data_IF_672439247617
#
_entry.id   IF_672439247617
#
_cell.length_a   1.000
_cell.length_b   1.000
_cell.length_c   1.000
_cell.angle_alpha   90.00
_cell.angle_beta   90.00
_cell.angle_gamma   90.00
#
_symmetry.space_group_name_H-M   'P 1'
#
loop_
_entity.id
_entity.type
_entity.pdbx_description
1 polymer ?
#
# COMPACT_ATOMS: atom_id res chain seq x y z
N UNK A 1 -0.87 -16.35 1.86
CA UNK A 1 -2.56 -16.97 2.01
C UNK A 1 -2.31 -18.49 1.16
N UNK A 2 -1.63 -18.96 0.10
CA UNK A 2 -1.49 -20.03 -0.73
C UNK A 2 -0.83 -21.17 0.67
N UNK A 3 0.64 -20.65 1.17
CA UNK A 3 0.94 -21.56 2.17
C UNK A 3 0.43 -21.80 3.31
N UNK A 4 -0.57 -20.84 3.69
CA UNK A 4 -1.58 -21.45 5.12
C UNK A 4 -2.80 -22.25 4.46
N UNK A 5 -3.21 -21.81 3.54
CA UNK A 5 -4.44 -23.11 2.93
C UNK A 5 -3.70 -24.03 2.79
N UNK A 6 -2.49 -23.97 2.07
CA UNK A 6 -1.47 -25.76 1.98
C UNK A 6 -1.22 -27.06 3.35
N UNK A 7 -1.80 -25.47 4.67
CA UNK A 7 -2.04 -26.56 5.73
C UNK A 7 -2.98 -26.21 6.76
N UNK A 8 -4.13 -26.17 6.32
CA UNK A 8 -5.19 -26.04 6.98
C UNK A 8 -5.40 -25.04 7.83
N UNK A 9 -4.27 -23.81 7.64
CA UNK A 9 -4.45 -22.79 8.11
C UNK A 9 -5.10 -21.72 7.39
N UNK A 10 -6.07 -20.96 8.91
CA UNK A 10 -6.84 -19.60 8.53
C UNK A 10 -6.24 -18.49 8.58
N UNK A 11 -6.68 -17.40 7.79
CA UNK A 11 -5.40 -16.01 8.13
C UNK A 11 -6.23 -15.20 8.51
N UNK A 12 -5.86 -13.99 9.44
CA UNK A 12 -6.21 -13.30 10.33
C UNK A 12 -5.43 -12.03 9.76
N UNK A 13 -6.53 -11.03 9.29
CA UNK A 13 -5.81 -10.07 8.78
C UNK A 13 -6.20 -8.67 9.58
N UNK A 14 -5.17 -7.93 10.34
CA UNK A 14 -4.64 -7.36 10.98
C UNK A 14 -4.64 -5.51 10.55
N UNK A 15 -5.06 -4.31 11.10
CA UNK A 15 -4.74 -3.16 10.48
C UNK A 15 -5.10 -2.80 9.42
N UNK A 16 -6.19 -3.31 8.26
CA UNK A 16 -6.35 -3.49 7.06
C UNK A 16 -6.58 -1.54 6.41
N UNK A 17 -7.37 -1.18 7.63
CA UNK A 17 -7.99 0.40 6.94
C UNK A 17 -6.86 1.39 7.53
N UNK A 18 -6.03 1.29 8.54
CA UNK A 18 -5.44 2.00 9.03
C UNK A 18 -3.75 2.07 8.12
N UNK A 19 -3.10 1.12 8.31
CA UNK A 19 -2.06 0.97 7.75
C UNK A 19 -1.81 0.68 6.28
N UNK A 20 -2.90 0.00 5.75
CA UNK A 20 -3.79 -0.40 4.26
C UNK A 20 -4.06 1.24 3.37
N UNK A 21 -4.22 2.01 4.24
CA UNK A 21 -4.36 3.20 3.27
C UNK A 21 -5.07 4.79 3.80
N UNK A 22 -5.15 4.56 5.28
CA UNK A 22 -6.16 5.49 5.99
C UNK A 22 -7.58 5.43 6.04
N UNK A 23 -8.05 4.43 5.40
CA UNK A 23 -9.22 4.28 4.37
C UNK A 23 -10.17 5.02 5.65
N UNK A 24 -10.18 5.02 7.07
CA UNK A 24 -11.16 5.80 7.66
C UNK A 24 -11.04 7.36 7.57
N UNK A 25 -10.35 7.71 6.59
CA UNK A 25 -9.90 9.22 5.98
C UNK A 25 -9.52 9.07 4.51
N UNK A 26 -10.24 9.02 3.47
CA UNK A 26 -9.77 8.32 2.18
C UNK A 26 -9.47 9.55 1.68
N UNK A 27 -8.81 10.14 0.73
CA UNK A 27 -8.80 11.12 -0.12
C UNK A 27 -10.26 11.62 -0.91
N UNK A 28 -10.25 12.09 -1.65
CA UNK A 28 -11.92 12.58 -2.70
C UNK A 28 -12.14 11.66 -3.65
N UNK A 29 -10.44 11.48 -4.38
CA UNK A 29 -10.62 10.20 -5.66
C UNK A 29 -11.01 9.53 -5.37
N UNK A 30 -10.28 9.08 -4.15
CA UNK A 30 -10.51 7.12 -4.20
C UNK A 30 -11.54 6.55 -3.61
N UNK A 31 -12.38 7.68 -2.43
CA UNK A 31 -13.85 7.52 -2.52
C UNK A 31 -15.01 7.93 -3.47
N UNK A 32 -14.37 8.29 -4.65
CA UNK A 32 -15.14 8.40 -5.87
C UNK A 32 -15.40 6.90 -6.75
N UNK A 33 -13.78 6.45 -6.77
CA UNK A 33 -13.58 5.41 -7.39
C UNK A 33 -13.71 4.07 -6.55
N UNK A 34 -13.95 4.37 -5.42
CA UNK A 34 -14.79 3.03 -4.59
C UNK A 34 -16.20 3.50 -4.76
N UNK A 35 -17.18 4.70 -4.59
CA UNK A 35 -18.46 4.80 -5.13
C UNK A 35 -19.21 3.38 -5.98
N UNK A 36 -19.90 2.44 -5.36
CA UNK A 36 -21.24 3.27 -3.91
C UNK A 36 -20.68 3.26 -2.79
N UNK A 37 -19.59 2.10 -2.69
CA UNK A 37 -19.01 1.69 -0.94
C UNK A 37 -18.17 2.87 -0.80
N UNK A 38 -18.23 3.01 0.68
CA UNK A 38 -17.41 3.52 1.05
C UNK A 38 -15.64 2.61 1.12
N UNK A 39 -14.68 2.90 0.83
CA UNK A 39 -12.90 2.29 0.86
C UNK A 39 -12.89 1.42 1.96
N UNK A 40 -13.43 1.65 2.81
CA UNK A 40 -13.01 0.75 4.13
C UNK A 40 -14.11 -0.59 3.63
N UNK A 41 -15.11 -0.45 2.95
CA UNK A 41 -16.38 -1.06 3.04
C UNK A 41 -15.80 -2.33 1.81
N UNK A 42 -15.43 -1.34 0.90
CA UNK A 42 -14.51 -1.97 -0.38
C UNK A 42 -13.07 -3.45 0.03
N UNK A 43 -12.47 -2.48 0.92
CA UNK A 43 -11.64 -3.05 1.90
C UNK A 43 -11.44 -4.17 2.19
N UNK A 44 -12.56 -4.54 3.16
CA UNK A 44 -13.03 -5.13 3.60
C UNK A 44 -13.60 -6.69 2.89
N UNK A 45 -14.12 -6.50 2.25
CA UNK A 45 -15.12 -7.26 0.91
C UNK A 45 -14.15 -7.48 0.13
N UNK A 46 -13.24 -7.25 -0.28
CA UNK A 46 -11.77 -7.05 -0.93
C UNK A 46 -11.10 -8.33 -0.42
N UNK A 47 -10.70 -8.04 1.03
CA UNK A 47 -10.18 -8.93 1.73
C UNK A 47 -11.08 -10.37 2.26
N UNK A 48 -12.21 -10.20 2.54
CA UNK A 48 -13.08 -11.57 2.65
C UNK A 48 -13.51 -12.34 1.26
N UNK A 49 -13.09 -11.67 0.05
CA UNK A 49 -13.20 -12.28 -1.26
C UNK A 49 -12.45 -13.51 -1.45
N UNK A 50 -11.52 -14.02 -0.45
CA UNK A 50 -10.61 -14.99 -0.03
C UNK A 50 -11.02 -15.88 0.82
N UNK A 51 -11.14 -17.07 0.22
CA UNK A 51 -12.05 -17.97 1.02
C UNK A 51 -11.20 -18.60 2.04
N UNK A 52 -9.63 -18.11 1.91
CA UNK A 52 -8.68 -18.38 3.18
C UNK A 52 -8.72 -16.89 4.53
N UNK A 53 -9.29 -16.23 4.13
CA UNK A 53 -9.32 -14.91 5.09
C UNK A 53 -10.88 -15.34 5.84
N UNK A 54 -10.18 -15.65 7.04
CA UNK A 54 -11.49 -16.16 8.30
C UNK A 54 -11.60 -14.64 9.15
N UNK A 55 -10.83 -13.83 9.22
CA UNK A 55 -11.58 -12.59 10.12
C UNK A 55 -10.48 -11.42 9.41
N UNK A 56 -11.00 -10.09 9.92
CA UNK A 56 -10.41 -8.78 9.74
C UNK A 56 -10.36 -8.12 11.52
N UNK A 57 -9.13 -8.04 11.34
CA UNK A 57 -9.18 -6.76 12.67
C UNK A 57 -9.42 -5.12 12.56
N UNK A 58 -10.43 -5.04 12.45
CA UNK A 58 -10.74 -3.70 11.44
C UNK A 58 -10.42 -2.44 13.10
N UNK A 59 -9.47 -1.72 13.04
CA UNK A 59 -9.86 -0.52 13.74
C UNK A 59 -10.76 0.69 13.52
N UNK A 60 -10.96 1.16 14.61
CA UNK A 60 -12.31 2.24 14.61
C UNK A 60 -11.67 3.90 14.93
N UNK A 61 -11.12 4.93 14.34
CA UNK A 61 -10.87 5.92 15.21
C UNK A 61 -12.14 6.74 15.75
N UNK A 62 -13.48 6.41 15.65
CA UNK A 62 -15.08 6.52 16.05
C UNK A 62 -15.61 5.64 16.15
N UNK A 63 -16.93 5.21 17.16
CA UNK A 63 -17.55 5.17 17.34
C UNK A 63 -18.43 4.59 15.84
N UNK A 64 -18.77 5.28 15.15
CA UNK A 64 -19.49 5.13 13.39
C UNK A 64 -18.45 4.68 12.42
N UNK A 65 -17.57 4.63 12.58
CA UNK A 65 -16.50 3.18 11.77
C UNK A 65 -17.03 2.03 12.07
N UNK A 66 -17.49 1.12 12.91
CA UNK A 66 -18.01 0.17 13.27
C UNK A 66 -19.40 -0.05 12.33
N UNK A 67 -20.24 1.07 12.10
CA UNK A 67 -21.58 1.18 11.57
C UNK A 67 -20.89 0.97 9.90
N UNK A 68 -19.84 1.28 9.13
CA UNK A 68 -19.35 0.88 7.77
C UNK A 68 -18.93 -0.05 7.86
N UNK A 69 -18.02 -1.02 8.95
CA UNK A 69 -17.85 -2.19 8.90
C UNK A 69 -19.03 -3.60 8.89
N UNK A 70 -20.02 -2.86 9.30
CA UNK A 70 -21.29 -3.60 9.52
C UNK A 70 -22.12 -3.18 8.16
N UNK A 71 -22.33 -2.39 7.64
CA UNK A 71 -22.81 -2.55 6.35
C UNK A 71 -22.18 -2.88 5.39
N UNK A 72 -20.88 -3.42 5.76
CA UNK A 72 -20.15 -4.17 4.53
C UNK A 72 -20.80 -5.44 4.50
N UNK A 73 -21.28 -5.95 5.79
CA UNK A 73 -22.05 -7.24 5.93
C UNK A 73 -23.29 -7.86 4.59
N UNK A 74 -23.88 -6.38 4.57
CA UNK A 74 -24.84 -6.75 3.03
C UNK A 74 -24.79 -6.92 1.67
N UNK A 75 -23.34 -6.76 1.70
CA UNK A 75 -22.57 -7.74 0.50
C UNK A 75 -22.10 -8.80 0.45
N UNK A 76 -22.35 -9.26 1.94
CA UNK A 76 -21.52 -10.91 1.69
C UNK A 76 -21.49 -11.84 1.47
N UNK A 77 -22.98 -12.02 0.59
CA UNK A 77 -23.16 -13.12 -0.21
C UNK A 77 -23.34 -12.69 -2.01
N UNK A 78 -22.62 -11.56 -1.93
CA UNK A 78 -22.15 -11.16 -3.65
C UNK A 78 -21.11 -10.85 -3.49
N UNK A 79 -20.35 -10.73 -3.15
CA UNK A 79 -18.82 -9.51 -2.61
C UNK A 79 -18.28 -9.66 -4.29
N UNK A 80 -18.38 -10.78 -5.17
CA UNK A 80 -17.40 -10.44 -6.47
C UNK A 80 -18.36 -9.00 -7.04
N UNK A 81 -19.48 -9.68 -7.30
CA UNK A 81 -20.52 -8.71 -7.75
C UNK A 81 -20.10 -6.72 -7.33
N UNK A 82 -20.43 -6.98 -6.26
CA UNK A 82 -20.16 -5.26 -5.39
C UNK A 82 -18.62 -4.76 -5.43
N UNK A 83 -17.55 -5.95 -6.14
CA UNK A 83 -16.19 -5.12 -5.80
C UNK A 83 -16.11 -5.14 -7.06
N UNK A 84 -15.78 -5.98 -7.95
CA UNK A 84 -15.37 -5.85 -9.24
C UNK A 84 -15.16 -5.01 -10.33
N UNK A 85 -16.28 -4.14 -10.04
CA UNK A 85 -16.33 -2.87 -11.04
C UNK A 85 -15.66 -1.49 -10.22
N UNK A 86 -15.58 -2.08 -8.83
CA UNK A 86 -14.82 -1.04 -8.03
C UNK A 86 -13.00 -1.09 -8.95
N UNK A 87 -12.47 -2.46 -8.55
CA UNK A 87 -11.00 -3.27 -8.43
C UNK A 87 -11.25 -2.63 -9.76
N UNK A 88 -11.80 -3.04 -11.21
CA UNK A 88 -11.92 -2.05 -12.94
C UNK A 88 -11.20 -0.76 -12.62
N UNK A 89 -12.39 0.03 -11.75
CA UNK A 89 -12.37 1.56 -11.34
C UNK A 89 -10.83 1.99 -11.46
N UNK A 90 -10.53 1.17 -9.91
CA UNK A 90 -9.18 1.68 -9.64
C UNK A 90 -8.07 1.26 -10.35
N UNK A 91 -8.18 -0.30 -10.91
CA UNK A 91 -6.98 -0.47 -11.62
C UNK A 91 -6.56 0.76 -12.85
N UNK A 92 -8.29 0.94 -14.03
CA UNK A 92 -8.07 2.19 -15.03
C UNK A 92 -7.36 3.26 -14.36
N UNK A 93 -7.52 3.89 -12.82
CA UNK A 93 -6.87 5.09 -12.64
C UNK A 93 -5.46 4.56 -12.93
N UNK A 94 -5.02 3.52 -12.42
CA UNK A 94 -3.45 3.72 -11.59
C UNK A 94 -2.83 3.60 -13.03
N UNK A 95 -3.55 2.68 -14.06
CA UNK A 95 -3.11 2.39 -15.42
C UNK A 95 -3.08 3.88 -16.42
N UNK A 96 -4.11 4.56 -15.99
CA UNK A 96 -4.35 6.11 -16.54
C UNK A 96 -2.82 7.12 -15.81
N UNK A 97 -2.50 6.51 -14.63
CA UNK A 97 -1.50 7.51 -14.29
C UNK A 97 -0.21 7.39 -14.31
N UNK A 98 0.41 5.99 -14.76
CA UNK A 98 1.64 5.41 -14.58
C UNK A 98 1.48 4.34 -16.19
N UNK A 99 0.82 4.36 -16.96
CA UNK A 99 0.66 2.91 -18.09
C UNK A 99 0.81 1.73 -17.52
N UNK A 100 0.35 0.42 -18.29
CA UNK A 100 -0.42 -0.51 -18.06
C UNK A 100 0.76 -1.32 -17.36
N UNK A 101 2.24 -1.18 -18.39
CA UNK A 101 3.24 -1.79 -18.42
C UNK A 101 3.48 -1.61 -16.89
N UNK A 102 3.96 -0.57 -16.02
CA UNK A 102 4.52 -0.09 -14.93
C UNK A 102 3.11 -0.84 -13.70
N UNK A 103 1.92 -0.77 -14.29
CA UNK A 103 1.18 -1.32 -13.29
C UNK A 103 1.63 -2.79 -13.57
N UNK A 104 1.97 -3.68 -13.98
CA UNK A 104 1.88 -5.33 -14.23
C UNK A 104 3.86 -5.76 -13.59
N UNK A 105 4.41 -4.76 -13.70
CA UNK A 105 5.73 -4.96 -13.94
C UNK A 105 6.81 -4.11 -13.02
N UNK A 106 6.02 -3.48 -11.96
CA UNK A 106 7.21 -2.44 -11.40
C UNK A 106 7.89 -3.19 -10.38
N UNK A 107 7.58 -4.01 -9.68
CA UNK A 107 8.08 -5.30 -8.98
C UNK A 107 9.50 -6.08 -9.31
N UNK A 108 9.10 -6.37 -10.86
CA UNK A 108 9.94 -6.91 -11.55
C UNK A 108 11.44 -7.18 -11.05
N UNK A 109 12.52 -7.80 -10.68
CA UNK A 109 13.85 -7.44 -10.55
C UNK A 109 14.22 -6.41 -9.24
N UNK A 110 13.60 -6.32 -8.92
CA UNK A 110 13.95 -5.13 -7.79
C UNK A 110 14.70 -6.05 -6.85
N UNK A 111 16.13 -5.81 -6.18
CA UNK A 111 16.84 -6.10 -5.46
C UNK A 111 16.26 -5.91 -3.92
N UNK A 112 16.26 -7.05 -2.90
CA UNK A 112 16.06 -7.30 -1.42
C UNK A 112 16.96 -5.46 -0.73
N UNK A 113 16.15 -5.11 -0.33
CA UNK A 113 16.37 -3.84 0.41
C UNK A 113 17.74 -3.94 1.26
N UNK A 114 18.57 -5.09 1.83
CA UNK A 114 20.00 -4.94 1.63
C UNK A 114 20.89 -5.39 0.89
N UNK A 115 20.46 -5.66 -0.25
CA UNK A 115 21.51 -5.73 -1.05
C UNK A 115 21.56 -3.98 -2.01
N UNK A 116 20.59 -3.06 -1.60
CA UNK A 116 20.85 -1.77 -1.66
C UNK A 116 21.80 -0.89 -1.53
N UNK A 117 22.62 0.01 -2.01
CA UNK A 117 23.18 1.08 -1.48
C UNK A 117 22.64 1.82 -0.65
N UNK A 118 22.94 1.63 0.54
CA UNK A 118 22.21 2.92 1.93
C UNK A 118 21.07 1.86 2.20
N UNK A 119 20.59 1.22 1.97
CA UNK A 119 19.45 0.01 2.39
C UNK A 119 18.28 0.11 2.12
N UNK A 120 18.08 1.34 0.79
CA UNK A 120 16.58 1.70 0.55
C UNK A 120 15.75 0.37 0.48
N UNK A 121 14.40 0.65 0.76
CA UNK A 121 13.49 -0.27 0.68
C UNK A 121 12.70 -0.07 -0.34
N UNK A 122 13.18 0.02 -2.34
CA UNK A 122 12.81 -0.04 -3.11
C UNK A 122 11.72 -0.14 -3.19
N UNK A 123 11.02 -1.56 -3.10
CA UNK A 123 9.62 -2.17 -2.99
C UNK A 123 8.74 -1.24 -2.81
N UNK A 124 8.92 -0.91 -1.23
CA UNK A 124 8.31 0.23 -0.76
C UNK A 124 7.97 1.29 -1.24
N UNK A 125 9.31 1.77 -1.33
CA UNK A 125 9.36 3.89 -1.63
C UNK A 125 8.40 3.34 -3.44
N UNK A 126 8.54 2.84 -4.20
CA UNK A 126 8.13 2.55 -5.52
C UNK A 126 6.09 2.67 -5.41
N UNK A 127 5.87 1.44 -4.38
CA UNK A 127 4.79 1.18 -3.36
C UNK A 127 4.12 2.57 -3.41
N UNK A 128 4.71 2.97 -2.40
CA UNK A 128 3.91 4.30 -2.36
C UNK A 128 3.80 4.99 -2.74
N UNK A 129 4.90 5.84 -4.06
CA UNK A 129 5.22 6.75 -5.13
C UNK A 129 3.87 5.90 -5.80
N UNK A 130 3.56 4.76 -6.65
CA UNK A 130 2.50 4.33 -7.01
C UNK A 130 0.90 4.80 -6.69
N UNK A 131 1.19 4.68 -5.45
CA UNK A 131 -0.54 4.85 -4.92
C UNK A 131 -0.77 6.00 -4.91
N UNK A 132 0.17 6.97 -3.99
CA UNK A 132 0.22 8.64 -3.83
C UNK A 132 -0.33 9.24 -5.19
N UNK A 133 0.63 8.64 -6.41
CA UNK A 133 -0.04 9.79 -7.20
C UNK A 133 -1.20 8.57 -8.71
N UNK A 134 -1.51 7.82 -8.17
CA UNK A 134 -2.28 7.00 -8.91
C UNK A 134 -4.12 7.50 -8.13
N UNK A 135 -3.97 7.16 -6.96
CA UNK A 135 -5.24 7.08 -6.15
C UNK A 135 -5.04 8.18 -5.17
N UNK A 136 -4.05 9.11 -5.12
CA UNK A 136 -3.93 10.53 -4.36
C UNK A 136 -3.85 9.52 -2.69
N UNK A 137 -3.39 9.03 -2.47
CA UNK A 137 -3.21 8.55 -1.28
C UNK A 137 -1.79 9.16 -0.60
N UNK A 138 -1.40 10.28 -0.49
CA UNK A 138 -0.77 10.85 -0.25
C UNK A 138 -0.54 11.20 1.22
N UNK A 139 -1.44 11.72 1.86
CA UNK A 139 -1.22 11.09 3.58
C UNK A 139 -0.57 9.89 4.22
N UNK A 140 -1.42 9.08 3.87
CA UNK A 140 -0.62 7.53 3.73
C UNK A 140 0.06 7.41 3.27
N UNK A 141 1.02 7.56 1.97
CA UNK A 141 2.29 7.91 1.77
C UNK A 141 3.25 8.16 2.44
N UNK A 142 2.75 9.58 3.12
CA UNK A 142 3.67 10.32 3.71
C UNK A 142 3.75 9.71 5.15
N UNK A 143 3.18 9.31 6.05
CA UNK A 143 2.81 8.09 7.47
C UNK A 143 4.13 6.90 6.57
N UNK A 144 3.52 6.30 5.85
CA UNK A 144 4.70 5.16 5.55
C UNK A 144 5.54 5.39 5.11
N UNK A 145 6.12 6.41 4.55
CA UNK A 145 7.13 6.97 4.04
C UNK A 145 8.58 7.62 4.97
N UNK A 146 7.89 8.43 5.97
CA UNK A 146 8.56 8.65 7.00
C UNK A 146 8.93 7.78 8.17
N UNK A 147 8.33 6.09 8.00
CA UNK A 147 8.66 5.52 8.97
C UNK A 147 9.79 4.59 8.83
N UNK A 148 10.36 4.84 6.86
CA UNK A 148 11.59 4.20 6.86
C UNK A 148 12.83 4.44 7.51
N UNK A 149 13.30 3.84 7.70
CA UNK A 149 14.96 4.43 8.66
C UNK A 149 14.36 4.46 10.12
N UNK A 150 13.39 4.33 10.91
CA UNK A 150 12.70 4.46 11.97
C UNK A 150 11.94 3.45 12.90
N UNK A 151 11.40 2.41 12.17
CA UNK A 151 10.34 0.86 12.63
C UNK A 151 11.45 -0.29 12.68
N UNK A 152 12.31 0.10 12.95
CA UNK A 152 13.34 -1.28 12.54
C UNK A 152 12.58 -2.25 11.74
N UNK A 153 13.19 -3.58 12.09
CA UNK A 153 12.73 -5.02 11.92
C UNK A 153 10.95 -4.82 11.32
N UNK A 154 10.10 -4.30 12.06
CA UNK A 154 8.58 -4.00 11.68
C UNK A 154 8.53 -3.34 10.19
N UNK A 155 9.10 -2.57 9.97
CA UNK A 155 9.23 -1.40 8.48
C UNK A 155 10.49 -1.57 8.22
N UNK A 156 11.35 -2.20 7.13
CA UNK A 156 12.70 -2.46 7.60
C UNK A 156 12.89 -1.74 6.33
N UNK A 157 13.87 -1.19 5.98
CA UNK A 157 15.25 -0.48 4.76
C UNK A 157 14.31 1.08 5.12
N UNK A 158 15.73 1.80 4.48
CA UNK A 158 15.96 3.04 4.40
C UNK A 158 14.65 3.89 3.39
N UNK A 159 14.69 5.31 3.38
CA UNK A 159 14.38 6.03 2.95
C UNK A 159 15.45 6.72 2.23
N UNK A 160 14.93 7.51 0.67
CA UNK A 160 16.29 8.28 -0.52
C UNK A 160 17.25 9.01 0.26
N UNK A 161 17.01 9.75 1.54
CA UNK A 161 18.32 10.68 1.96
C UNK A 161 19.47 9.82 2.30
N UNK A 162 19.27 8.27 2.77
CA UNK A 162 20.03 7.65 2.92
C UNK A 162 21.05 6.86 1.42
N UNK A 163 20.45 7.39 0.11
CA UNK A 163 20.97 6.90 -1.16
C UNK A 163 22.30 6.99 -1.03
N UNK A 164 22.77 6.30 -1.38
CA UNK A 164 24.19 6.08 -2.08
C UNK A 164 24.34 5.83 -3.72
N UNK A 165 24.34 6.90 -4.28
CA UNK A 165 24.27 6.88 -5.58
C UNK A 165 25.51 6.18 -6.29
N UNK A 166 26.56 5.57 -5.84
CA UNK A 166 27.53 4.54 -6.19
C UNK A 166 26.99 3.03 -6.17
N UNK A 167 26.55 2.71 -6.90
CA UNK A 167 26.03 1.54 -7.02
C UNK A 167 24.29 1.03 -7.31
N UNK A 168 23.68 2.01 -7.14
CA UNK A 168 22.23 1.87 -7.26
C UNK A 168 21.91 1.02 -8.78
N UNK A 169 22.90 1.95 -10.02
CA UNK A 169 22.30 1.56 -11.13
C UNK A 169 22.59 -0.22 -11.35
N UNK A 170 23.73 -0.74 -10.44
CA UNK A 170 23.76 -2.15 -11.03
C UNK A 170 22.90 -2.95 -9.79
N UNK A 171 22.45 -2.16 -8.68
CA UNK A 171 21.64 -3.08 -8.05
C UNK A 171 20.13 -3.15 -8.83
N UNK A 172 19.94 -1.98 -9.56
CA UNK A 172 18.19 -2.26 -9.95
C UNK A 172 18.47 -2.32 -11.68
N UNK A 173 19.69 -3.42 -12.00
CA UNK A 173 19.53 -3.33 -13.65
C UNK A 173 19.09 -4.56 -13.60
N UNK A 174 18.10 -5.33 -12.90
CA UNK A 174 17.36 -6.30 -13.55
C UNK A 174 16.27 -5.78 -13.58
N UNK A 175 15.76 -4.30 -13.03
CA UNK A 175 14.42 -4.07 -13.00
C UNK A 175 14.31 -3.66 -14.91
N UNK A 176 12.84 -3.99 -15.29
CA UNK A 176 12.77 -3.35 -16.79
C UNK A 176 12.30 -1.85 -16.25
N UNK A 177 12.31 -1.03 -15.15
CA UNK A 177 12.27 0.06 -15.08
C UNK A 177 13.56 0.63 -14.64
N UNK A 178 14.65 -0.11 -14.20
CA UNK A 178 16.33 0.72 -13.93
C UNK A 178 16.22 1.92 -14.59
N UNK A 179 15.77 2.48 -15.43
CA UNK A 179 16.00 3.98 -15.98
C UNK A 179 15.31 4.94 -15.36
N UNK A 180 14.00 4.52 -15.45
CA UNK A 180 12.88 5.61 -14.29
C UNK A 180 13.09 5.51 -13.21
N UNK A 181 13.61 4.41 -12.46
CA UNK A 181 13.67 4.59 -10.81
C UNK A 181 14.45 5.35 -10.01
N UNK A 182 15.50 5.85 -10.56
CA UNK A 182 16.27 7.23 -10.13
C UNK A 182 15.38 8.57 -9.76
N UNK A 183 15.00 8.78 -11.41
CA UNK A 183 13.82 9.73 -11.13
C UNK A 183 12.87 9.61 -10.12
N UNK A 184 11.83 8.49 -10.46
CA UNK A 184 11.07 8.26 -9.53
C UNK A 184 11.44 8.40 -7.46
N UNK A 185 12.68 7.87 -7.73
CA UNK A 185 13.53 8.29 -5.73
C UNK A 185 12.82 9.64 -5.55
N UNK A 186 13.75 10.55 -6.82
CA UNK A 186 13.59 11.91 -6.16
C UNK A 186 11.94 12.52 -6.33
N UNK A 187 11.19 12.24 -7.38
CA UNK A 187 9.96 12.41 -7.04
C UNK A 187 9.29 12.37 -5.72
N UNK A 188 9.51 10.72 -5.57
CA UNK A 188 8.92 10.11 -4.01
C UNK A 188 8.99 11.03 -3.15
N UNK A 189 10.54 10.93 -2.73
CA UNK A 189 11.05 11.92 -1.99
C UNK A 189 10.42 13.62 -1.68
N UNK A 190 10.42 14.13 -2.49
CA UNK A 190 9.67 15.47 -2.91
C UNK A 190 8.77 15.04 -2.42
N UNK A 191 7.75 14.60 -2.84
CA UNK A 191 6.05 13.72 -2.51
C UNK A 191 5.75 13.73 -0.40
N UNK A 192 6.61 12.83 -0.84
CA UNK A 192 6.09 11.83 0.73
C UNK A 192 7.07 12.48 2.12
N UNK A 193 8.61 13.04 1.70
CA UNK A 193 9.16 13.29 2.79
C UNK A 193 8.20 14.90 3.58
N UNK A 194 8.67 14.24 4.82
CA UNK A 194 8.43 15.37 6.00
C UNK A 194 9.52 15.34 7.19
N UNK A 195 8.86 15.54 7.91
CA UNK A 195 9.57 15.56 9.64
C UNK A 195 9.35 13.78 9.88
N UNK A 196 10.65 13.22 10.73
CA UNK A 196 10.76 11.85 10.75
C UNK A 196 9.45 11.34 11.46
N UNK A 197 8.95 10.44 11.36
CA UNK A 197 7.40 10.15 12.15
C UNK A 197 7.85 8.82 13.25
N UNK A 198 7.41 9.48 14.18
CA UNK A 198 8.32 8.41 15.44
C UNK A 198 7.09 7.23 15.44
N UNK A 199 7.15 5.82 16.06
CA UNK A 199 6.26 4.92 16.20
C UNK A 199 5.53 5.68 17.43
N UNK A 200 4.19 4.64 17.32
CA UNK A 200 3.16 5.31 18.10
C UNK A 200 3.34 5.00 19.94
N UNK A 201 4.08 3.75 19.35
CA UNK A 201 4.80 3.13 20.97
C UNK A 201 5.69 3.80 21.65
N UNK A 202 6.34 5.01 21.07
CA UNK A 202 7.90 5.28 21.18
C UNK A 202 7.25 6.84 21.67
N UNK A 203 6.24 7.10 21.87
CA UNK A 203 5.30 8.16 22.20
C UNK A 203 5.54 8.70 23.68
N UNK A 204 6.41 8.97 24.51
CA UNK A 204 6.37 9.39 26.05
C UNK A 204 4.55 10.03 26.35
#
# INVERSE_FOLDING_TARGET
IEAAAARDMGVFIISPNDKGGKLYAPPPKLTKLCAPLHPMQFNALYCLNRPEVHTLSCGAAKPSDFDCHLDALEFYDAIESAIDPIETKLRAALEEAHGADWCARWPEGLPHYVDVPGKLNLTEILRLWTFAKGLDLVDWGKMRYNLLGQADHWFPGEHVEKLVKNGLAEAIRKSPFADRIPEILAETHALLHDADQKRQSDSD
#
